data_IF_582821630537
#
_entry.id   IF_582821630537
#
_cell.length_a   1.000
_cell.length_b   1.000
_cell.length_c   1.000
_cell.angle_alpha   90.00
_cell.angle_beta   90.00
_cell.angle_gamma   90.00
#
_symmetry.space_group_name_H-M   'P 1'
#
loop_
_entity.id
_entity.type
_entity.pdbx_description
1 polymer ?
#
# COMPACT_ATOMS: atom_id res chain seq x y z
N UNK A 1 -16.34 -2.89 -1.27
CA UNK A 1 -16.38 -3.76 -2.07
C UNK A 1 -16.99 -3.80 -3.52
N UNK A 2 -16.45 -3.99 -4.43
CA UNK A 2 -16.56 -3.76 -6.31
C UNK A 2 -17.39 -5.17 -6.47
N UNK A 3 -18.42 -5.81 -5.33
CA UNK A 3 -19.01 -6.90 -5.93
C UNK A 3 -20.06 -6.16 -6.96
N UNK A 4 -20.04 -6.93 -8.28
CA UNK A 4 -21.48 -7.17 -9.23
C UNK A 4 -20.83 -5.63 -10.01
N UNK A 5 -19.64 -4.92 -10.02
CA UNK A 5 -19.27 -3.79 -10.43
C UNK A 5 -18.04 -4.48 -11.20
N UNK A 6 -18.10 -4.24 -13.17
CA UNK A 6 -16.88 -4.24 -13.85
C UNK A 6 -15.72 -3.31 -13.24
N UNK A 7 -14.20 -3.81 -13.41
CA UNK A 7 -13.09 -2.89 -13.02
C UNK A 7 -13.24 -1.81 -13.36
N UNK A 8 -13.34 -1.13 -15.13
CA UNK A 8 -13.67 -0.50 -15.35
C UNK A 8 -14.25 0.65 -14.79
N UNK A 9 -15.97 0.03 -14.10
CA UNK A 9 -16.76 0.98 -13.19
C UNK A 9 -16.09 1.40 -12.06
N UNK A 10 -15.15 0.57 -11.55
CA UNK A 10 -14.48 0.65 -10.33
C UNK A 10 -13.54 1.91 -10.47
N UNK A 11 -12.43 1.30 -11.45
CA UNK A 11 -11.43 2.47 -11.78
C UNK A 11 -11.90 3.97 -12.00
N UNK A 12 -13.26 3.97 -13.14
CA UNK A 12 -13.85 5.32 -12.81
C UNK A 12 -14.31 6.05 -11.52
N UNK A 13 -14.97 5.37 -10.65
CA UNK A 13 -14.89 5.37 -9.29
C UNK A 13 -14.14 5.93 -8.74
N UNK A 14 -12.43 5.64 -8.77
CA UNK A 14 -11.41 5.97 -8.20
C UNK A 14 -10.93 7.09 -8.93
N UNK A 15 -11.57 7.22 -9.82
CA UNK A 15 -11.19 8.80 -10.74
C UNK A 15 -11.80 9.71 -10.46
N UNK A 16 -12.99 9.46 -9.79
CA UNK A 16 -14.22 10.34 -9.18
C UNK A 16 -13.66 10.91 -7.73
N UNK A 17 -13.22 10.24 -6.83
CA UNK A 17 -12.31 10.44 -5.75
C UNK A 17 -11.23 11.16 -5.88
N UNK A 18 -10.12 10.85 -6.60
CA UNK A 18 -9.12 11.34 -7.06
C UNK A 18 -9.46 12.77 -7.88
N UNK A 19 -10.70 13.50 -8.35
CA UNK A 19 -11.02 14.66 -9.13
C UNK A 19 -11.34 15.53 -7.90
N UNK A 20 -12.35 14.84 -6.77
CA UNK A 20 -12.78 15.16 -5.80
C UNK A 20 -12.11 15.77 -4.55
N UNK A 21 -10.94 15.15 -4.76
CA UNK A 21 -9.63 15.38 -3.68
C UNK A 21 -8.59 16.16 -3.87
N UNK A 22 -8.22 16.25 -5.27
CA UNK A 22 -7.32 17.08 -5.60
C UNK A 22 -6.22 15.77 -6.24
N UNK A 23 -6.30 14.83 -5.88
CA UNK A 23 -5.16 13.77 -5.98
C UNK A 23 -4.88 13.40 -7.45
N UNK A 24 -3.45 13.48 -7.61
CA UNK A 24 -2.64 13.18 -9.31
C UNK A 24 -2.58 11.99 -9.37
N UNK A 25 -2.79 10.95 -8.27
CA UNK A 25 -2.01 9.41 -8.46
C UNK A 25 -2.88 8.98 -7.68
N UNK A 26 -3.23 7.46 -7.70
CA UNK A 26 -3.51 6.42 -6.67
C UNK A 26 -3.15 5.51 -6.68
N UNK A 27 -2.93 4.11 -6.22
CA UNK A 27 -2.18 3.01 -5.78
C UNK A 27 -3.01 2.20 -5.92
N UNK A 28 -2.72 0.31 -6.68
CA UNK A 28 -3.92 -0.02 -6.70
C UNK A 28 -2.98 -1.93 -6.25
N UNK A 29 -4.33 -2.84 -5.96
CA UNK A 29 -3.18 -4.31 -5.90
C UNK A 29 -3.70 -4.46 -7.37
N UNK A 30 -2.08 -5.32 -8.29
CA UNK A 30 -1.88 -5.47 -9.45
C UNK A 30 -2.18 -7.49 -9.74
N UNK A 31 -2.16 -7.77 -8.70
CA UNK A 31 -1.76 -9.28 -8.12
C UNK A 31 -3.09 -10.14 -8.85
N UNK A 32 -4.10 -9.95 -9.01
CA UNK A 32 -5.34 -10.62 -9.84
C UNK A 32 -6.10 -9.69 -10.37
N UNK A 33 -7.53 -9.28 -10.03
CA UNK A 33 -8.23 -8.89 -10.96
C UNK A 33 -7.73 -7.63 -11.52
N UNK A 34 -6.56 -6.73 -10.88
CA UNK A 34 -6.36 -5.31 -10.94
C UNK A 34 -5.26 -5.09 -12.42
N UNK A 35 -5.11 -6.39 -12.79
CA UNK A 35 -4.09 -6.33 -13.61
C UNK A 35 -4.26 -5.15 -15.19
N UNK A 36 -6.01 -5.23 -14.98
CA UNK A 36 -6.77 -4.18 -16.20
C UNK A 36 -6.59 -3.12 -15.62
N UNK A 37 -6.48 -2.59 -15.04
CA UNK A 37 -6.54 -1.42 -14.29
C UNK A 37 -6.22 -0.04 -14.70
N UNK A 38 -4.14 -0.69 -15.48
CA UNK A 38 -3.61 0.44 -16.00
C UNK A 38 -4.41 0.68 -17.68
N UNK A 39 -5.18 -0.14 -18.11
CA UNK A 39 -5.68 -0.13 -19.12
C UNK A 39 -6.82 0.72 -19.28
N UNK A 40 -7.68 0.34 -18.14
CA UNK A 40 -8.88 1.25 -17.70
C UNK A 40 -8.67 2.68 -17.52
N UNK A 41 -7.28 3.05 -16.62
CA UNK A 41 -6.55 4.13 -16.54
C UNK A 41 -6.59 5.09 -17.51
N UNK A 42 -5.66 4.43 -18.24
CA UNK A 42 -5.36 5.16 -19.62
C UNK A 42 -6.54 5.40 -20.52
N UNK A 43 -7.52 4.41 -20.72
CA UNK A 43 -8.44 4.81 -21.82
C UNK A 43 -9.46 6.55 -20.80
N UNK A 44 -9.65 6.09 -19.75
CA UNK A 44 -10.13 7.02 -19.11
C UNK A 44 -9.41 8.55 -18.97
N UNK A 45 -7.87 8.48 -19.24
CA UNK A 45 -6.94 9.58 -19.07
C UNK A 45 -6.96 9.77 -20.73
N UNK A 46 -7.96 9.44 -21.83
CA UNK A 46 -8.09 10.37 -23.03
C UNK A 46 -8.95 10.67 -22.98
N UNK A 47 -9.95 10.40 -22.36
CA UNK A 47 -10.89 11.22 -22.29
C UNK A 47 -11.25 12.03 -21.24
N UNK A 48 -10.29 12.27 -20.08
CA UNK A 48 -10.00 13.82 -19.40
C UNK A 48 -9.11 14.41 -19.92
N UNK A 49 -8.28 14.12 -20.99
CA UNK A 49 -7.45 15.10 -21.81
C UNK A 49 -8.26 15.84 -23.03
N UNK A 50 -9.19 15.07 -23.74
CA UNK A 50 -10.19 15.40 -24.50
C UNK A 50 -11.22 17.01 -23.94
N UNK A 51 -11.35 16.65 -22.22
CA UNK A 51 -11.86 17.29 -21.43
C UNK A 51 -10.79 18.70 -21.22
N UNK A 52 -9.87 18.63 -21.36
CA UNK A 52 -8.54 19.13 -20.95
C UNK A 52 -8.48 19.44 -19.49
N UNK A 53 -8.54 18.28 -19.17
CA UNK A 53 -8.47 17.78 -17.69
C UNK A 53 -6.70 17.04 -17.27
N UNK A 54 -5.98 17.47 -15.64
CA UNK A 54 -5.14 17.00 -15.55
C UNK A 54 -5.49 15.32 -16.02
N UNK A 55 -4.27 13.94 -16.12
CA UNK A 55 -3.98 12.82 -15.90
C UNK A 55 -4.09 12.76 -14.70
N UNK A 56 -4.74 11.61 -13.88
CA UNK A 56 -4.35 11.18 -12.55
C UNK A 56 -3.14 9.49 -13.20
N UNK A 57 -2.54 9.64 -12.07
CA UNK A 57 -1.52 7.95 -12.70
C UNK A 57 -1.54 6.97 -11.79
N UNK A 58 -2.05 5.43 -12.47
CA UNK A 58 -1.93 4.51 -11.62
C UNK A 58 -1.00 3.75 -11.38
N UNK A 59 -0.74 4.03 -10.02
CA UNK A 59 0.37 3.32 -10.00
C UNK A 59 0.11 1.63 -9.08
N UNK A 60 0.71 0.69 -10.14
CA UNK A 60 0.10 -0.90 -9.23
C UNK A 60 1.69 -1.30 -8.52
N UNK A 61 0.39 -1.72 -7.41
CA UNK A 61 1.49 -2.29 -6.78
C UNK A 61 1.23 -3.96 -6.56
N UNK A 62 2.34 -4.57 -6.67
CA UNK A 62 2.81 -5.90 -6.98
C UNK A 62 3.19 -6.47 -5.23
N UNK A 63 2.07 -7.08 -5.07
CA UNK A 63 2.86 -7.88 -3.69
C UNK A 63 3.30 -8.96 -3.90
N UNK A 64 2.97 -10.40 -4.62
CA UNK A 64 3.62 -11.11 -4.98
C UNK A 64 5.50 -10.34 -5.28
N UNK A 65 5.50 -9.33 -5.83
CA UNK A 65 6.54 -9.40 -6.14
C UNK A 65 7.98 -9.13 -5.27
N UNK A 66 9.38 -8.92 -5.63
CA UNK A 66 10.36 -8.97 -4.82
C UNK A 66 10.47 -7.73 -3.93
N UNK A 67 11.31 -7.67 -2.38
CA UNK A 67 11.03 -6.71 -2.05
C UNK A 67 11.46 -5.70 -2.46
N UNK A 68 11.36 -4.26 -1.89
CA UNK A 68 11.97 -2.82 -1.92
C UNK A 68 12.85 -2.80 -1.68
N UNK A 69 14.15 -2.37 -2.16
CA UNK A 69 15.33 -1.54 -1.58
C UNK A 69 16.09 -3.10 -0.69
N UNK A 70 16.41 -3.94 -1.34
CA UNK A 70 16.52 -5.38 -0.82
C UNK A 70 17.72 -5.45 0.21
N UNK A 71 18.71 -4.63 -0.21
CA UNK A 71 19.87 -4.18 0.34
C UNK A 71 20.00 -3.24 1.50
N UNK A 72 18.92 -2.98 1.93
CA UNK A 72 18.79 -2.00 2.75
C UNK A 72 18.27 -3.01 4.26
N UNK A 73 18.65 -2.17 5.52
CA UNK A 73 18.37 -2.91 6.41
C UNK A 73 16.97 -2.72 7.01
N UNK A 74 16.62 -3.87 7.33
CA UNK A 74 15.13 -3.95 7.15
C UNK A 74 14.95 -3.92 9.42
N UNK A 75 16.14 -4.79 9.93
CA UNK A 75 16.18 -4.55 11.49
C UNK A 75 18.00 -4.20 11.61
N UNK A 76 17.91 -2.91 11.67
CA UNK A 76 19.63 -2.51 12.13
C UNK A 76 20.58 -3.86 13.51
N UNK A 77 21.67 -3.75 12.77
CA UNK A 77 22.14 -4.82 14.14
C UNK A 77 22.65 -4.09 14.76
N UNK A 78 22.16 -5.01 16.29
CA UNK A 78 22.76 -4.66 17.42
C UNK A 78 23.83 -5.43 18.29
N UNK A 79 24.30 -5.29 18.97
CA UNK A 79 25.25 -5.85 20.15
C UNK A 79 25.88 -6.76 19.00
N UNK A 80 26.84 -6.40 18.58
CA UNK A 80 27.86 -7.43 17.40
C UNK A 80 27.12 -8.25 16.30
N UNK A 81 25.59 -8.17 16.54
CA UNK A 81 25.24 -8.95 15.40
C UNK A 81 25.15 -8.17 13.69
N UNK A 82 25.37 -8.25 12.58
CA UNK A 82 24.84 -8.25 11.61
C UNK A 82 23.99 -7.33 11.42
N UNK A 83 23.14 -6.36 10.48
CA UNK A 83 21.91 -5.94 10.42
C UNK A 83 21.19 -7.03 9.25
N UNK A 84 20.01 -7.22 9.74
CA UNK A 84 19.22 -8.23 8.57
C UNK A 84 18.28 -7.48 7.38
N UNK A 85 18.87 -7.57 6.32
CA UNK A 85 18.64 -6.41 5.01
C UNK A 85 17.15 -7.20 4.50
N UNK A 86 16.10 -6.72 4.06
CA UNK A 86 14.76 -6.64 3.56
C UNK A 86 14.84 -7.87 2.67
N UNK A 87 15.71 -8.05 1.42
CA UNK A 87 15.62 -9.20 0.85
C UNK A 87 15.68 -10.50 1.70
N UNK A 88 16.46 -10.86 2.87
CA UNK A 88 16.62 -12.01 4.14
C UNK A 88 15.32 -11.76 5.08
N UNK A 89 14.86 -10.94 5.58
CA UNK A 89 13.68 -11.03 6.64
C UNK A 89 12.75 -10.81 5.62
N UNK A 90 12.38 -10.66 4.47
CA UNK A 90 11.04 -10.65 4.18
C UNK A 90 10.33 -11.59 2.74
N UNK A 91 9.77 -12.76 2.74
CA UNK A 91 8.97 -13.35 1.45
C UNK A 91 8.94 -12.70 0.22
N UNK A 92 7.94 -11.67 0.40
CA UNK A 92 7.79 -10.67 -1.16
C UNK A 92 7.50 -9.20 -0.43
N UNK A 93 7.26 -8.32 -1.38
CA UNK A 93 6.70 -7.24 -1.24
C UNK A 93 5.76 -6.61 -0.15
N UNK A 94 4.54 -7.88 -0.24
CA UNK A 94 3.67 -7.88 0.65
C UNK A 94 3.64 -7.97 1.94
N UNK A 95 4.45 -8.89 2.04
CA UNK A 95 5.32 -9.03 3.51
C UNK A 95 5.84 -7.72 4.05
N UNK A 96 6.77 -7.36 3.37
CA UNK A 96 7.63 -6.08 4.23
C UNK A 96 6.57 -5.19 4.15
N UNK A 97 5.12 -4.48 3.59
CA UNK A 97 4.89 -3.74 3.28
C UNK A 97 3.55 -3.40 4.37
N UNK A 98 3.44 -5.15 4.77
CA UNK A 98 2.42 -5.34 5.88
C UNK A 98 3.49 -5.06 7.39
N UNK A 99 4.68 -5.58 7.13
CA UNK A 99 5.74 -5.40 8.64
C UNK A 99 5.85 -3.77 8.69
N UNK A 100 6.07 -2.75 7.60
CA UNK A 100 6.31 -1.23 7.47
C UNK A 100 4.58 -0.80 8.24
N UNK A 101 3.42 -1.18 8.17
CA UNK A 101 2.38 -0.92 8.56
C UNK A 101 2.24 -0.88 9.88
N UNK A 102 2.58 -2.19 10.23
CA UNK A 102 2.35 -2.72 11.64
C UNK A 102 3.66 -1.80 12.44
N UNK A 103 5.22 -1.35 12.24
CA UNK A 103 5.82 -0.56 12.32
C UNK A 103 5.02 0.68 12.78
N UNK A 104 4.67 1.26 11.78
CA UNK A 104 3.57 3.24 12.22
C UNK A 104 2.97 3.00 12.95
N UNK A 105 2.20 1.32 13.34
CA UNK A 105 1.00 1.70 14.13
C UNK A 105 1.55 1.23 16.20
N UNK A 106 2.70 0.65 15.76
CA UNK A 106 3.71 0.34 17.28
C UNK A 106 4.22 1.23 17.73
N UNK A 107 4.88 2.01 16.73
CA UNK A 107 5.21 3.75 16.70
C UNK A 107 4.66 4.74 16.94
N UNK A 108 2.83 4.66 16.92
CA UNK A 108 2.09 5.62 17.16
C UNK A 108 1.77 5.48 18.74
N UNK A 109 1.45 4.04 19.05
CA UNK A 109 1.34 3.74 20.11
C UNK A 109 2.37 4.21 21.18
N UNK A 110 4.15 3.74 21.11
CA UNK A 110 4.68 4.06 21.97
C UNK A 110 4.74 5.62 22.18
N UNK A 111 4.24 6.18 20.52
CA UNK A 111 4.58 7.94 21.31
C UNK A 111 3.06 8.05 21.84
N UNK A 112 2.33 7.94 21.69
CA UNK A 112 1.19 8.35 22.58
C UNK A 112 0.92 7.67 24.13
N UNK A 113 1.12 6.53 24.03
CA UNK A 113 1.27 5.61 25.38
C UNK A 113 2.26 5.75 26.17
N UNK A 114 3.26 5.72 25.59
CA UNK A 114 4.14 5.64 26.50
C UNK A 114 5.72 6.94 26.66
N UNK A 115 5.00 8.00 25.78
CA UNK A 115 5.56 8.82 26.06
C UNK A 115 6.92 8.98 25.12
N UNK A 116 7.01 8.09 24.15
CA UNK A 116 8.73 8.01 23.60
C UNK A 116 8.88 9.16 22.70
N UNK A 117 9.59 9.80 22.40
CA UNK A 117 10.41 10.69 21.64
C UNK A 117 9.87 9.59 20.17
N UNK A 118 9.36 10.56 18.72
CA UNK A 118 8.80 10.22 17.68
C UNK A 118 9.54 11.17 16.45
N UNK A 119 9.70 10.39 14.86
CA UNK A 119 9.47 11.01 14.15
C UNK A 119 8.17 10.57 13.52
N UNK A 120 7.30 12.59 13.20
CA UNK A 120 6.21 12.32 12.52
C UNK A 120 5.97 11.33 11.46
N UNK A 121 7.27 11.51 10.53
CA UNK A 121 7.41 10.30 9.21
C UNK A 121 7.05 8.88 9.38
N UNK A 122 7.35 8.32 10.85
CA UNK A 122 7.25 6.85 10.89
C UNK A 122 6.21 6.68 12.10
N UNK A 123 5.02 7.49 12.09
CA UNK A 123 3.95 6.95 13.04
C UNK A 123 2.74 7.03 11.72
N UNK A 124 1.30 6.58 12.15
CA UNK A 124 0.27 6.65 11.42
C UNK A 124 -0.71 7.13 12.51
N UNK A 125 -2.25 7.67 11.80
CA UNK A 125 -3.21 8.20 12.79
C UNK A 125 -4.05 7.39 12.03
N UNK A 126 -5.18 7.39 12.57
CA UNK A 126 -6.66 7.19 11.68
C UNK A 126 -7.32 8.08 12.30
N UNK A 127 -8.42 9.03 11.15
CA UNK A 127 -9.14 9.89 11.75
C UNK A 127 -10.38 9.24 12.36
N UNK A 128 -10.84 9.68 13.30
CA UNK A 128 -11.68 9.46 14.45
C UNK A 128 -13.16 9.49 13.64
N UNK A 129 -12.95 10.39 13.12
CA UNK A 129 -14.60 11.03 11.96
C UNK A 129 -14.90 9.88 10.73
N UNK A 130 -13.82 8.85 10.05
CA UNK A 130 -13.93 8.43 9.38
C UNK A 130 -14.98 7.05 9.68
N UNK A 131 -15.76 7.28 8.41
CA UNK A 131 -17.38 6.92 8.61
C UNK A 131 -16.91 4.90 8.73
N UNK A 132 -15.67 4.31 7.87
CA UNK A 132 -16.10 2.96 7.80
C UNK A 132 -14.48 2.81 8.84
N UNK A 133 -13.81 3.33 10.06
CA UNK A 133 -13.51 3.66 10.68
C UNK A 133 -13.15 1.95 11.53
N UNK A 134 -14.63 1.69 11.99
CA UNK A 134 -14.65 0.24 12.74
C UNK A 134 -14.37 -0.59 12.15
N UNK A 135 -15.31 -0.50 10.73
CA UNK A 135 -14.30 -2.01 10.21
C UNK A 135 -12.99 -2.08 9.67
N UNK A 136 -12.45 -0.62 9.21
CA UNK A 136 -10.98 -0.68 8.98
C UNK A 136 -10.72 -1.02 10.72
N UNK A 137 -10.69 -0.82 11.40
CA UNK A 137 -9.94 -1.37 12.58
C UNK A 137 -9.98 -2.92 12.71
N UNK A 138 -11.53 -3.60 12.77
CA UNK A 138 -11.57 -5.25 12.33
C UNK A 138 -10.53 -5.27 11.24
N UNK A 139 -10.58 -5.27 10.18
CA UNK A 139 -10.01 -5.70 8.77
C UNK A 139 -7.75 -5.68 8.82
N UNK A 140 -7.77 -4.36 10.04
CA UNK A 140 -6.65 -3.98 10.20
C UNK A 140 -5.90 -5.16 11.23
N UNK A 141 -7.07 -5.59 11.84
CA UNK A 141 -6.24 -6.70 12.91
C UNK A 141 -6.75 -8.34 12.54
N UNK A 142 -6.67 -8.55 11.12
CA UNK A 142 -6.77 -9.70 10.73
C UNK A 142 -5.82 -10.24 10.37
N UNK A 143 -4.97 -9.59 9.58
CA UNK A 143 -3.62 -10.21 9.00
C UNK A 143 -2.36 -10.84 10.35
N UNK A 144 -1.89 -12.24 9.65
CA UNK A 144 -1.25 -12.53 10.98
C UNK A 144 0.26 -13.29 10.09
N UNK A 145 1.07 -13.14 10.53
CA UNK A 145 2.79 -13.52 9.85
C UNK A 145 2.85 -14.86 10.38
N UNK A 146 4.01 -15.56 9.87
CA UNK A 146 4.61 -16.74 10.01
C UNK A 146 6.32 -16.62 9.45
N UNK A 147 6.76 -17.57 9.54
CA UNK A 147 8.15 -18.21 9.24
C UNK A 147 7.88 -18.87 8.75
N UNK A 148 8.86 -18.79 7.09
CA UNK A 148 8.21 -19.92 6.09
C UNK A 148 9.66 -20.81 6.04
N UNK A 149 9.70 -21.74 5.52
CA UNK A 149 11.09 -22.98 5.72
C UNK A 149 12.35 -22.14 5.43
N UNK A 150 12.53 -21.15 4.74
CA UNK A 150 13.48 -20.60 4.80
C UNK A 150 14.02 -19.35 5.46
N UNK A 151 13.21 -19.04 7.04
CA UNK A 151 13.31 -18.59 7.74
C UNK A 151 13.05 -16.83 7.35
N UNK A 152 12.06 -16.29 6.58
CA UNK A 152 11.24 -15.23 5.97
C UNK A 152 10.28 -15.10 6.20
N UNK A 153 9.98 -14.26 6.77
CA UNK A 153 8.68 -13.34 7.06
C UNK A 153 7.45 -13.55 6.06
N UNK A 154 6.70 -14.38 6.06
CA UNK A 154 5.49 -14.31 5.16
C UNK A 154 3.96 -13.81 5.81
N UNK A 155 3.15 -13.07 5.08
CA UNK A 155 1.76 -12.67 5.56
C UNK A 155 0.58 -12.98 5.43
N UNK A 156 -0.18 -14.44 6.12
CA UNK A 156 -1.47 -14.37 5.85
C UNK A 156 -2.21 -13.41 6.18
N UNK A 157 -3.06 -12.52 5.03
CA UNK A 157 -4.08 -11.41 5.55
C UNK A 157 -5.28 -12.59 5.54
N UNK A 158 -5.51 -13.30 5.03
CA UNK A 158 -6.65 -13.43 4.96
C UNK A 158 -6.90 -15.56 5.38
N UNK A 159 -6.64 -15.51 6.98
CA UNK A 159 -7.13 -16.77 7.71
C UNK A 159 -8.25 -17.38 6.97
N UNK A 160 -8.59 -18.39 7.38
CA UNK A 160 -9.53 -19.51 7.15
C UNK A 160 -10.60 -19.08 7.60
N UNK A 161 -11.90 -19.04 7.07
CA UNK A 161 -12.85 -18.11 7.34
C UNK A 161 -13.07 -17.17 7.35
N UNK A 162 -11.98 -16.00 7.15
CA UNK A 162 -12.26 -14.64 6.72
C UNK A 162 -12.76 -13.76 5.43
N UNK A 163 -13.05 -12.84 5.48
CA UNK A 163 -13.55 -12.06 3.90
C UNK A 163 -12.17 -11.68 3.52
N UNK A 164 -11.70 -11.57 2.57
CA UNK A 164 -10.47 -10.12 2.05
C UNK A 164 -10.71 -9.08 2.48
N UNK A 165 -9.62 -8.41 3.62
CA UNK A 165 -9.86 -6.76 4.26
C UNK A 165 -9.83 -6.34 3.46
N UNK A 166 -10.09 -5.54 1.92
CA UNK A 166 -9.87 -4.47 1.44
C UNK A 166 -9.33 -3.20 2.01
N UNK A 167 -10.12 -2.85 2.95
CA UNK A 167 -9.87 -1.28 3.47
C UNK A 167 -8.72 -1.48 3.77
N UNK A 168 -7.84 -2.96 4.64
CA UNK A 168 -6.72 -2.58 5.30
C UNK A 168 -5.78 -2.95 4.49
N UNK A 169 -5.87 -3.94 2.67
CA UNK A 169 -4.88 -3.66 2.40
C UNK A 169 -4.59 -2.32 1.38
N UNK A 170 -6.01 -1.72 1.03
CA UNK A 170 -5.68 -0.19 0.78
C UNK A 170 -4.61 0.96 1.60
N UNK A 171 -5.24 0.20 3.03
CA UNK A 171 -3.61 1.43 3.67
C UNK A 171 -2.57 0.99 3.62
N UNK A 172 -2.21 -0.70 3.55
CA UNK A 172 -0.91 -1.22 3.16
C UNK A 172 -0.24 -0.93 1.93
N UNK A 173 -0.97 -0.74 0.83
CA UNK A 173 -0.59 -0.44 -0.36
C UNK A 173 -0.31 1.30 -0.42
N UNK A 174 -1.20 2.19 0.22
CA UNK A 174 -0.63 3.64 0.87
C UNK A 174 0.76 3.68 1.42
N UNK A 175 0.59 2.77 2.53
CA UNK A 175 2.15 3.04 2.94
C UNK A 175 3.68 2.05 2.94
N UNK A 176 2.93 0.58 1.75
CA UNK A 176 3.99 0.59 0.81
C UNK A 176 5.27 1.06 0.61
N UNK A 177 6.09 0.60 0.75
CA UNK A 177 7.32 0.93 -0.13
C UNK A 177 7.90 0.81 -1.03
N UNK A 178 8.02 2.04 -2.34
CA UNK A 178 7.73 1.26 -3.88
C UNK A 178 8.37 2.73 -4.42
N UNK A 179 9.40 2.30 -5.49
CA UNK A 179 10.06 3.16 -6.40
C UNK A 179 9.17 3.72 -7.25
N UNK A 180 8.83 5.22 -6.97
CA UNK A 180 8.14 6.31 -7.46
C UNK A 180 8.75 6.90 -8.61
N UNK A 181 10.30 6.48 -8.83
CA UNK A 181 11.02 7.75 -9.50
C UNK A 181 10.50 7.23 -10.82
N UNK A 182 10.49 6.00 -11.60
CA UNK A 182 9.77 6.14 -13.11
C UNK A 182 8.40 6.52 -13.06
N UNK A 183 7.29 6.62 -12.75
CA UNK A 183 6.28 7.26 -12.74
C UNK A 183 6.31 8.52 -12.68
N UNK A 184 6.75 9.37 -11.58
CA UNK A 184 6.92 10.69 -11.42
C UNK A 184 7.52 11.56 -12.73
N UNK A 185 8.77 10.48 -13.50
CA UNK A 185 9.23 10.90 -14.57
C UNK A 185 8.36 10.87 -15.67
N UNK A 186 7.16 10.12 -15.82
CA UNK A 186 6.26 10.08 -17.02
C UNK A 186 5.01 10.82 -16.54
N UNK A 187 4.96 11.38 -15.55
CA UNK A 187 3.69 12.72 -14.97
C UNK A 187 5.12 13.90 -15.77
N UNK A 188 5.83 14.05 -15.45
CA UNK A 188 6.64 15.30 -15.81
C UNK A 188 6.35 15.61 -17.18
N UNK A 189 7.16 14.35 -17.62
CA UNK A 189 7.20 14.65 -19.48
C UNK A 189 6.27 14.72 -20.22
N UNK A 190 4.82 14.60 -19.26
CA UNK A 190 3.37 14.45 -19.97
C UNK A 190 3.16 16.19 -20.23
N UNK A 191 3.93 16.92 -19.34
CA UNK A 191 3.53 18.07 -19.21
C UNK A 191 4.56 19.25 -20.34
N UNK A 192 5.17 18.55 -20.67
CA UNK A 192 6.03 19.62 -22.16
C UNK A 192 5.21 19.11 -23.46
#
# INVERSE_FOLDING_TARGET
>A
SGVGSDIYQSVEKVFGYCAADNLEEFRFDEDGLGAGVRGDARAINELRKAARRPSILATPFRGSGAVFDPEDEAVRGDNGQAARLNKDLFANAKAQSWWRLRKLFQNTYRAVKEGMAYNPDEIISISGTMESKDKLIIELSQPTYSINGVGKIVVDKQPDGTKSPNLADSVMISYAPMNSALNIWELLGRQA
#
